data_IF_479801118550
#
_entry.id   IF_479801118550
#
_cell.length_a   1.000
_cell.length_b   1.000
_cell.length_c   1.000
_cell.angle_alpha   90.00
_cell.angle_beta   90.00
_cell.angle_gamma   90.00
#
_symmetry.space_group_name_H-M   'P 1'
#
loop_
_entity.id
_entity.type
_entity.pdbx_description
1 polymer ?
#
# COMPACT_ATOMS: atom_id res chain seq x y z
N UNK A 1 -20.06 -4.22 3.79
CA UNK A 1 -19.87 -4.36 2.09
C UNK A 1 -19.02 -3.30 1.95
N UNK A 2 -17.97 -3.15 0.69
CA UNK A 2 -17.15 -2.63 0.34
C UNK A 2 -17.93 -1.38 -1.11
N UNK A 3 -17.33 -0.54 -0.44
CA UNK A 3 -17.76 0.82 -1.20
C UNK A 3 -17.52 0.63 -2.76
N UNK A 4 -18.07 0.12 -3.47
CA UNK A 4 -17.27 0.22 -5.12
C UNK A 4 -17.74 1.64 -5.47
N UNK A 5 -16.81 1.67 -6.50
CA UNK A 5 -17.06 2.78 -7.26
C UNK A 5 -17.78 2.94 -8.45
N UNK A 6 -18.59 4.32 -9.02
CA UNK A 6 -19.52 4.18 -10.44
C UNK A 6 -18.63 3.58 -11.63
N UNK A 7 -17.09 3.51 -11.70
CA UNK A 7 -16.35 2.30 -12.34
C UNK A 7 -17.01 1.11 -12.12
N UNK A 8 -17.06 0.89 -11.13
CA UNK A 8 -16.68 -0.57 -10.73
C UNK A 8 -18.62 -1.31 -10.89
N UNK A 9 -19.27 -0.06 -10.54
CA UNK A 9 -20.72 -0.89 -10.84
C UNK A 9 -21.56 -0.33 -12.18
N UNK A 10 -20.36 0.54 -12.79
CA UNK A 10 -20.48 -0.08 -14.56
C UNK A 10 -20.46 -1.29 -15.08
N UNK A 11 -19.40 -1.38 -14.66
CA UNK A 11 -18.12 -2.65 -15.17
C UNK A 11 -19.23 -3.67 -15.02
N UNK A 12 -19.34 -4.02 -13.75
CA UNK A 12 -20.03 -5.20 -13.20
C UNK A 12 -21.72 -5.25 -13.73
N UNK A 13 -22.77 -4.38 -13.91
CA UNK A 13 -23.48 -4.32 -14.29
C UNK A 13 -23.74 -4.38 -16.26
N UNK A 14 -22.95 -4.09 -16.55
CA UNK A 14 -22.42 -4.62 -18.22
C UNK A 14 -22.12 -5.54 -17.90
N UNK A 15 -21.56 -6.46 -17.67
CA UNK A 15 -20.35 -7.60 -17.57
C UNK A 15 -18.99 -7.90 -18.06
N UNK A 16 -18.62 -6.69 -18.05
CA UNK A 16 -17.19 -6.39 -18.41
C UNK A 16 -15.53 -6.97 -17.60
N UNK A 17 -15.18 -7.10 -18.39
CA UNK A 17 -13.77 -8.24 -17.29
C UNK A 17 -12.84 -7.78 -18.15
N UNK A 18 -12.53 -7.47 -19.64
CA UNK A 18 -11.39 -7.04 -19.91
C UNK A 18 -11.47 -5.72 -20.60
N UNK A 19 -10.32 -5.20 -21.18
CA UNK A 19 -10.26 -4.01 -21.62
C UNK A 19 -11.03 -3.57 -23.30
N UNK A 20 -10.75 -5.40 -23.88
CA UNK A 20 -11.49 -4.95 -25.36
C UNK A 20 -13.35 -5.07 -25.51
N UNK A 21 -13.82 -5.33 -24.18
CA UNK A 21 -15.19 -5.39 -23.64
C UNK A 21 -15.68 -4.04 -23.17
N UNK A 22 -14.90 -3.53 -22.69
CA UNK A 22 -14.89 -1.88 -22.40
C UNK A 22 -14.65 -1.23 -23.37
N UNK A 23 -13.42 -1.07 -24.46
CA UNK A 23 -13.82 -0.63 -25.71
C UNK A 23 -15.29 -0.61 -26.64
N UNK A 24 -15.44 -1.95 -26.33
CA UNK A 24 -16.70 -1.94 -27.46
C UNK A 24 -18.03 -1.67 -26.76
N UNK A 25 -17.81 -1.66 -25.47
CA UNK A 25 -19.59 -1.12 -24.82
C UNK A 25 -19.37 0.61 -25.00
N UNK A 26 -18.26 0.83 -25.02
CA UNK A 26 -17.49 2.90 -25.05
C UNK A 26 -18.09 2.99 -26.45
N UNK A 27 -18.41 1.99 -27.62
CA UNK A 27 -18.76 2.43 -28.78
C UNK A 27 -20.52 2.49 -28.73
N UNK A 28 -20.57 1.65 -27.90
CA UNK A 28 -22.24 1.18 -27.57
C UNK A 28 -23.23 2.91 -26.67
N UNK A 29 -23.95 3.50 -27.84
CA UNK A 29 -24.36 4.57 -27.11
C UNK A 29 -25.18 4.26 -25.63
N UNK A 30 -25.88 3.29 -25.31
CA UNK A 30 -26.64 2.50 -24.46
C UNK A 30 -25.97 2.65 -23.42
N UNK A 31 -24.34 1.85 -23.38
CA UNK A 31 -23.89 1.69 -21.97
C UNK A 31 -23.02 2.23 -21.89
N UNK A 32 -22.23 3.46 -22.88
CA UNK A 32 -22.18 4.67 -22.63
C UNK A 32 -22.87 5.47 -21.76
N UNK A 33 -24.02 5.67 -22.46
CA UNK A 33 -25.25 6.20 -20.66
C UNK A 33 -25.56 6.07 -20.09
N UNK A 34 -24.95 4.54 -19.70
CA UNK A 34 -24.97 4.30 -18.02
C UNK A 34 -23.95 4.34 -17.53
N UNK A 35 -23.06 4.29 -18.31
CA UNK A 35 -21.74 4.72 -17.35
C UNK A 35 -22.00 6.12 -17.16
N UNK A 36 -22.66 7.43 -18.13
CA UNK A 36 -22.94 8.78 -17.10
C UNK A 36 -23.84 8.85 -15.74
N UNK A 37 -24.44 8.10 -16.80
CA UNK A 37 -25.41 7.89 -15.61
C UNK A 37 -24.91 7.11 -13.55
N UNK A 38 -24.09 6.27 -14.26
CA UNK A 38 -23.33 5.81 -12.78
C UNK A 38 -22.59 6.71 -12.05
N UNK A 39 -21.73 7.67 -13.17
CA UNK A 39 -20.92 8.95 -12.32
C UNK A 39 -21.66 10.13 -11.59
N UNK A 40 -22.90 10.41 -12.29
CA UNK A 40 -23.61 11.72 -11.96
C UNK A 40 -24.64 11.00 -10.72
N UNK A 41 -24.85 9.90 -10.48
CA UNK A 41 -25.51 8.64 -9.55
C UNK A 41 -24.82 8.98 -8.16
N UNK A 42 -22.83 8.65 -8.78
CA UNK A 42 -21.93 8.69 -7.35
C UNK A 42 -21.40 10.12 -7.05
N UNK A 43 -21.75 11.38 -8.50
CA UNK A 43 -21.14 12.25 -7.38
C UNK A 43 -22.33 13.03 -6.53
N UNK A 44 -24.00 12.82 -6.73
CA UNK A 44 -24.82 12.76 -5.98
C UNK A 44 -24.92 12.29 -4.77
N UNK A 45 -23.91 11.46 -4.17
CA UNK A 45 -24.31 10.51 -3.12
C UNK A 45 -23.28 11.57 -2.73
N UNK A 46 -23.31 11.88 -0.91
CA UNK A 46 -22.75 12.19 0.11
C UNK A 46 -22.00 10.92 0.74
N UNK A 47 -21.02 10.51 0.27
CA UNK A 47 -20.14 9.25 0.33
C UNK A 47 -18.51 10.17 0.73
N UNK A 48 -18.81 9.74 2.43
CA UNK A 48 -17.38 9.36 3.08
C UNK A 48 -17.84 7.64 3.82
N UNK A 49 -17.74 6.65 2.73
CA UNK A 49 -18.05 5.69 3.73
C UNK A 49 -17.00 5.70 4.62
N UNK A 50 -17.53 5.23 5.97
CA UNK A 50 -16.38 5.41 7.27
C UNK A 50 -16.16 3.93 7.33
N UNK A 51 -14.57 3.50 7.62
CA UNK A 51 -13.91 2.67 7.68
C UNK A 51 -14.63 1.54 8.63
N UNK A 52 -14.85 0.20 8.32
CA UNK A 52 -15.12 -0.63 8.72
C UNK A 52 -14.25 -1.37 9.83
N UNK A 53 -12.78 -0.73 9.79
CA UNK A 53 -11.97 -1.40 10.65
C UNK A 53 -11.33 -0.19 11.27
N UNK A 54 -10.42 -0.17 12.22
CA UNK A 54 -9.77 0.72 12.65
C UNK A 54 -8.09 0.16 12.69
N UNK A 55 -8.49 -0.89 11.90
CA UNK A 55 -6.90 -1.20 10.87
C UNK A 55 -6.68 -0.98 8.97
N UNK A 56 -7.25 0.34 9.11
CA UNK A 56 -7.08 0.67 8.10
C UNK A 56 -6.41 1.62 7.85
N UNK A 57 -5.75 2.19 6.67
CA UNK A 57 -4.75 3.82 6.56
C UNK A 57 -5.15 3.97 5.10
N UNK A 58 -5.16 5.51 5.13
CA UNK A 58 -5.49 6.37 3.70
C UNK A 58 -3.90 6.17 2.93
N UNK A 59 -4.59 5.68 1.76
CA UNK A 59 -3.42 5.80 0.48
C UNK A 59 -3.44 7.58 0.35
N UNK A 60 -2.07 8.48 0.79
CA UNK A 60 -1.67 9.20 0.10
C UNK A 60 -2.00 9.71 -1.42
N UNK A 61 -2.19 10.67 -2.12
CA UNK A 61 -2.13 11.13 -3.36
C UNK A 61 -0.75 10.68 -4.13
N UNK A 62 0.73 10.06 -3.92
CA UNK A 62 1.29 9.27 -4.17
C UNK A 62 1.47 7.64 -4.55
N UNK A 63 0.04 7.34 -3.61
CA UNK A 63 0.04 5.90 -3.63
C UNK A 63 -1.75 5.60 -4.09
N UNK A 64 -2.22 6.71 -3.97
CA UNK A 64 -3.78 6.32 -4.29
C UNK A 64 -3.88 6.11 -5.84
N UNK A 65 -5.00 5.81 -6.45
CA UNK A 65 -5.84 5.47 -8.05
C UNK A 65 -5.85 6.57 -8.73
N UNK A 66 -5.41 8.13 -8.36
CA UNK A 66 -5.59 8.75 -9.24
C UNK A 66 -4.50 8.97 -10.22
N UNK A 67 -3.45 8.75 -9.66
CA UNK A 67 -2.03 9.76 -10.57
C UNK A 67 -2.14 10.83 -10.30
N UNK A 68 -2.36 11.76 -9.15
CA UNK A 68 -2.48 13.46 -9.18
C UNK A 68 -0.49 13.47 -8.84
N UNK A 69 -0.11 12.81 -8.06
CA UNK A 69 1.30 13.09 -7.98
C UNK A 69 2.21 11.67 -8.40
N UNK A 70 1.76 10.88 -9.79
CA UNK A 70 1.75 9.87 -10.11
C UNK A 70 2.22 9.63 -11.47
N UNK A 71 2.58 8.80 -12.43
CA UNK A 71 2.23 8.73 -13.58
C UNK A 71 0.80 8.15 -13.84
N UNK A 72 0.18 8.79 -14.79
CA UNK A 72 -1.29 8.31 -15.27
C UNK A 72 -1.26 7.05 -16.18
N UNK A 73 -0.33 7.09 -16.75
CA UNK A 73 -0.31 5.76 -17.50
C UNK A 73 -0.42 4.42 -17.21
N UNK A 74 -2.09 3.31 -17.52
CA UNK A 74 -2.18 2.44 -16.88
C UNK A 74 -1.25 1.54 -16.27
N UNK A 75 -0.39 1.64 -17.17
CA UNK A 75 1.02 0.36 -16.60
C UNK A 75 1.89 0.58 -15.42
N UNK A 76 1.75 2.13 -14.58
CA UNK A 76 2.62 2.76 -13.64
C UNK A 76 1.55 2.92 -12.60
N UNK A 77 0.22 2.89 -12.91
CA UNK A 77 -0.52 2.65 -12.07
C UNK A 77 -0.97 1.51 -11.13
N UNK A 78 -1.12 0.13 -11.88
CA UNK A 78 -1.03 -1.10 -12.06
C UNK A 78 0.30 -1.13 -11.11
N UNK A 79 1.30 -0.85 -11.17
CA UNK A 79 2.80 -0.95 -10.61
C UNK A 79 2.60 -0.22 -9.55
N UNK A 80 1.52 0.50 -9.24
CA UNK A 80 1.23 1.33 -8.03
C UNK A 80 0.50 0.87 -6.98
N UNK A 81 -0.69 -0.66 -7.80
CA UNK A 81 -1.13 -0.86 -6.70
C UNK A 81 -0.75 -2.13 -6.28
N UNK A 82 0.54 -2.50 -6.97
CA UNK A 82 1.94 -3.92 -6.61
C UNK A 82 2.66 -2.95 -5.69
N UNK A 83 2.76 -2.11 -5.78
CA UNK A 83 3.77 -1.02 -4.40
C UNK A 83 2.87 -0.90 -3.33
N UNK A 84 2.21 -0.15 -3.45
CA UNK A 84 0.92 -0.35 -2.50
C UNK A 84 0.67 -1.20 -1.99
N UNK A 85 0.22 -2.30 -2.61
CA UNK A 85 -0.02 -3.99 -1.63
C UNK A 85 1.37 -5.00 -1.13
N UNK A 86 2.89 -3.99 -1.49
CA UNK A 86 3.64 -4.79 -1.06
C UNK A 86 3.78 -4.25 0.43
N UNK A 87 3.46 -2.53 0.97
CA UNK A 87 3.78 -1.99 2.14
C UNK A 87 2.88 -2.56 2.89
N UNK A 88 1.48 -2.53 2.29
CA UNK A 88 0.43 -2.15 3.13
C UNK A 88 -0.03 -3.11 3.23
N UNK A 89 -0.12 -4.39 2.78
CA UNK A 89 -1.52 -5.52 3.67
C UNK A 89 -0.60 -6.21 4.65
N UNK A 90 0.62 -6.39 4.94
CA UNK A 90 0.73 -7.33 6.01
C UNK A 90 0.09 -6.55 7.37
N UNK A 91 0.00 -5.70 7.36
CA UNK A 91 -0.52 -4.48 8.70
C UNK A 91 -2.24 -3.76 8.56
N UNK A 92 -2.52 -3.63 7.35
CA UNK A 92 -4.16 -2.99 7.43
C UNK A 92 -5.07 -4.49 7.04
N UNK A 93 -6.02 -3.89 7.17
CA UNK A 93 -7.19 -4.72 6.93
C UNK A 93 -8.21 -3.66 5.95
N UNK A 94 -7.98 -2.38 6.01
CA UNK A 94 -8.61 -1.62 4.21
C UNK A 94 -7.62 -0.35 4.46
N UNK A 95 -7.23 -0.16 2.88
CA UNK A 95 -6.74 0.59 2.39
C UNK A 95 -7.81 1.57 1.77
N UNK A 96 -8.45 2.97 2.21
CA UNK A 96 -8.63 4.10 1.75
C UNK A 96 -8.26 4.86 0.57
N UNK A 97 -8.62 4.62 -0.56
CA UNK A 97 -8.02 5.68 -1.75
C UNK A 97 -8.74 6.13 -2.36
N UNK A 98 -8.47 6.76 -2.93
CA UNK A 98 -9.25 7.37 -4.23
C UNK A 98 -9.31 6.88 -5.85
N UNK A 99 -10.62 6.72 -5.79
CA UNK A 99 -11.10 5.81 -7.19
C UNK A 99 -11.12 6.92 -8.31
N UNK A 100 -11.46 6.45 -9.63
CA UNK A 100 -12.11 7.41 -10.76
C UNK A 100 -12.88 8.36 -10.29
N UNK A 101 -12.19 9.43 -10.95
CA UNK A 101 -12.89 10.71 -10.13
C UNK A 101 -14.00 10.95 -11.16
N UNK A 102 -14.91 10.88 -10.89
CA UNK A 102 -16.76 10.92 -11.73
C UNK A 102 -16.74 12.60 -12.09
N UNK A 103 -16.38 13.52 -11.54
CA UNK A 103 -16.55 14.94 -11.74
C UNK A 103 -15.75 15.49 -12.84
N UNK A 104 -14.31 15.12 -12.59
CA UNK A 104 -13.38 15.40 -14.00
C UNK A 104 -13.98 14.22 -14.97
N UNK A 105 -14.27 13.19 -15.14
CA UNK A 105 -15.27 12.71 -15.86
C UNK A 105 -16.35 13.15 -16.66
N UNK A 106 -17.35 13.61 -15.88
CA UNK A 106 -18.92 14.39 -16.54
C UNK A 106 -18.04 15.72 -16.67
N UNK A 107 -17.11 16.26 -16.54
CA UNK A 107 -16.86 17.51 -16.95
C UNK A 107 -15.83 17.41 -18.68
N UNK A 108 -15.33 16.31 -18.97
CA UNK A 108 -14.69 15.91 -19.73
C UNK A 108 -15.92 15.49 -21.01
N UNK A 109 -17.08 14.24 -20.63
CA UNK A 109 -18.25 14.61 -21.54
C UNK A 109 -18.67 15.49 -21.74
N UNK A 110 -18.92 16.65 -21.25
CA UNK A 110 -19.62 18.03 -21.50
C UNK A 110 -18.66 18.39 -23.01
N UNK A 111 -17.57 18.08 -22.67
CA UNK A 111 -16.54 18.87 -24.23
C UNK A 111 -16.70 18.29 -25.18
N UNK A 112 -16.66 18.63 -26.26
CA UNK A 112 -17.06 18.29 -27.83
C UNK A 112 -15.48 18.03 -28.12
N UNK A 113 -15.23 17.11 -28.64
CA UNK A 113 -14.24 16.29 -29.31
C UNK A 113 -12.87 15.64 -28.29
N UNK A 114 -13.28 15.24 -27.01
CA UNK A 114 -12.42 14.88 -25.90
C UNK A 114 -12.80 13.25 -25.89
N UNK A 115 -13.29 12.82 -27.22
CA UNK A 115 -13.75 11.49 -26.91
C UNK A 115 -12.55 10.42 -26.95
N UNK A 116 -11.52 10.41 -27.31
CA UNK A 116 -10.04 9.86 -27.58
C UNK A 116 -9.35 10.03 -25.55
N UNK A 117 -9.51 10.87 -25.27
CA UNK A 117 -9.27 11.32 -23.90
C UNK A 117 -9.95 11.11 -22.85
N UNK A 118 -11.23 10.89 -23.20
CA UNK A 118 -12.19 10.23 -22.13
C UNK A 118 -11.81 8.31 -22.45
N UNK A 119 -11.88 8.10 -23.53
CA UNK A 119 -11.34 6.24 -23.91
C UNK A 119 -10.70 6.66 -22.90
N UNK A 120 -9.59 7.23 -23.11
CA UNK A 120 -8.11 6.73 -22.53
C UNK A 120 -8.65 6.61 -20.92
N UNK A 121 -9.18 7.87 -20.18
CA UNK A 121 -9.59 7.93 -19.23
C UNK A 121 -10.25 6.14 -18.61
N UNK A 122 -11.22 6.46 -19.48
CA UNK A 122 -12.12 4.71 -18.42
C UNK A 122 -11.36 3.92 -19.00
N UNK A 123 -10.51 3.31 -19.92
CA UNK A 123 -9.82 2.31 -20.21
C UNK A 123 -8.65 1.76 -19.03
N UNK A 124 -8.00 3.96 -18.84
CA UNK A 124 -6.73 3.58 -17.97
C UNK A 124 -7.79 3.14 -16.46
N UNK A 125 -8.30 3.70 -16.42
CA UNK A 125 -9.14 3.08 -14.72
C UNK A 125 -9.87 1.68 -14.94
N UNK A 126 -10.38 1.47 -15.81
CA UNK A 126 -10.49 -0.25 -15.78
C UNK A 126 -9.76 -1.20 -16.17
N UNK A 127 -8.29 -0.59 -16.48
CA UNK A 127 -7.24 -1.74 -16.16
C UNK A 127 -6.56 -2.11 -14.86
N UNK A 128 -6.88 -1.01 -14.73
CA UNK A 128 -6.43 -0.53 -12.63
C UNK A 128 -7.65 -1.90 -11.69
N UNK A 129 -8.36 -1.26 -12.07
CA UNK A 129 -9.66 -2.05 -11.01
C UNK A 129 -9.76 -3.62 -11.60
N UNK A 130 -9.18 -4.01 -13.20
CA UNK A 130 -9.49 -5.21 -13.50
C UNK A 130 -7.94 -6.19 -12.78
N UNK A 131 -6.93 -5.13 -12.65
CA UNK A 131 -5.73 -5.35 -11.76
C UNK A 131 -5.84 -5.58 -10.52
N UNK A 132 -6.55 -4.49 -10.04
CA UNK A 132 -6.91 -5.46 -8.44
C UNK A 132 -7.43 -6.44 -8.66
N UNK A 133 -8.66 -6.56 -9.18
CA UNK A 133 -9.38 -7.93 -8.95
C UNK A 133 -8.54 -9.22 -9.33
N UNK A 134 -7.93 -9.19 -9.98
CA UNK A 134 -7.02 -10.33 -10.51
C UNK A 134 -6.25 -10.68 -9.35
N UNK A 135 -5.42 -9.94 -8.59
CA UNK A 135 -4.88 -9.81 -7.20
C UNK A 135 -5.67 -10.31 -6.49
N UNK A 136 -6.61 -10.23 -6.14
CA UNK A 136 -8.06 -10.75 -5.38
C UNK A 136 -8.04 -9.49 -3.86
N UNK A 137 -7.68 -8.49 -4.34
CA UNK A 137 -7.36 -7.00 -3.39
C UNK A 137 -8.26 -5.99 -3.48
N UNK A 138 -9.72 -6.61 -4.26
CA UNK A 138 -10.33 -5.18 -4.06
C UNK A 138 -11.51 -5.41 -3.30
N UNK A 139 -11.38 -6.39 -2.36
CA UNK A 139 -12.39 -6.32 -0.82
C UNK A 139 -11.27 -5.67 0.00
N UNK A 140 -10.39 -5.33 -0.02
CA UNK A 140 -9.02 -4.16 1.06
C UNK A 140 -9.01 -2.80 0.76
N UNK A 141 -9.50 -2.48 -0.68
CA UNK A 141 -9.83 -0.95 -1.08
C UNK A 141 -11.41 -0.62 -0.70
N UNK A 142 -11.14 0.74 0.02
CA UNK A 142 -11.84 1.31 0.37
C UNK A 142 -11.89 2.97 -0.35
N UNK A 143 -13.27 2.91 -1.18
CA UNK A 143 -13.03 4.29 -1.93
C UNK A 143 -13.39 5.11 -1.60
N UNK A 144 -12.53 6.34 -1.17
CA UNK A 144 -13.29 8.00 -0.27
C UNK A 144 -12.73 8.87 -1.49
N UNK A 145 -13.68 9.73 -1.58
CA UNK A 145 -12.93 10.72 -2.20
C UNK A 145 -12.54 11.68 -1.29
N UNK A 146 -11.54 12.42 -1.60
CA UNK A 146 -10.50 13.46 -1.34
C UNK A 146 -10.74 15.18 -0.96
N UNK A 147 -10.94 15.74 -0.47
CA UNK A 147 -11.01 17.12 -1.32
C UNK A 147 -10.23 17.75 -2.29
N UNK A 148 -10.42 18.23 -3.16
CA UNK A 148 -9.40 18.69 -4.28
C UNK A 148 -7.93 18.90 -3.98
N UNK A 149 -6.65 18.95 -4.37
CA UNK A 149 -5.85 19.44 -4.44
C UNK A 149 -5.49 20.41 -5.21
N UNK A 150 -6.37 21.75 -5.12
CA UNK A 150 -6.00 22.78 -6.12
C UNK A 150 -6.31 23.91 -5.11
N UNK A 151 -5.92 24.81 -5.71
CA UNK A 151 -5.63 25.89 -4.62
C UNK A 151 -6.86 27.26 -3.83
N UNK A 152 -7.98 26.69 -5.20
CA UNK A 152 -9.27 27.28 -4.93
C UNK A 152 -10.01 26.46 -4.04
N UNK A 153 -9.75 25.38 -4.26
CA UNK A 153 -10.86 24.49 -3.06
C UNK A 153 -10.07 24.41 -1.96
N UNK A 154 -8.42 24.49 -1.72
CA UNK A 154 -7.47 24.57 -0.74
C UNK A 154 -8.10 25.99 0.19
N UNK A 155 -8.45 26.74 -0.39
CA UNK A 155 -9.63 28.22 1.10
C UNK A 155 -9.99 27.50 1.91
N UNK A 156 -10.93 26.55 1.68
CA UNK A 156 -11.76 26.42 2.50
C UNK A 156 -11.13 25.40 3.56
N UNK A 157 -10.42 24.23 3.30
CA UNK A 157 -9.40 24.02 4.29
C UNK A 157 -8.14 24.82 4.41
N UNK A 158 -8.25 25.84 3.92
CA UNK A 158 -7.11 26.51 4.69
C UNK A 158 -7.30 27.11 6.09
N UNK A 159 -8.86 27.19 6.46
CA UNK A 159 -9.42 27.54 7.61
C UNK A 159 -8.48 27.25 8.93
N UNK A 160 -8.11 25.56 8.79
CA UNK A 160 -7.20 24.85 9.67
C UNK A 160 -5.64 25.31 9.36
N UNK A 161 -5.28 25.28 11.05
CA UNK A 161 -3.73 26.27 11.07
C UNK A 161 -2.39 24.87 10.78
N UNK A 162 -3.56 23.69 11.14
CA UNK A 162 -2.59 22.69 11.13
C UNK A 162 -2.25 21.99 9.60
N UNK A 163 -3.05 22.65 8.56
CA UNK A 163 -2.44 22.19 7.61
C UNK A 163 -1.72 23.36 6.48
N UNK A 164 -1.35 24.33 7.12
CA UNK A 164 -0.04 25.15 6.55
C UNK A 164 0.72 24.78 7.01
N UNK A 165 2.05 25.04 6.01
CA UNK A 165 3.17 24.77 6.51
C UNK A 165 3.82 26.12 6.98
N UNK A 166 4.53 25.54 8.24
CA UNK A 166 5.49 27.16 8.47
C UNK A 166 6.42 27.47 7.90
N UNK A 167 6.75 29.07 7.97
CA UNK A 167 7.25 29.27 6.56
C UNK A 167 9.26 28.84 7.36
N UNK A 168 9.58 28.32 8.17
CA UNK A 168 10.94 27.74 8.59
C UNK A 168 10.47 26.03 7.50
N UNK A 169 9.70 25.53 7.72
CA UNK A 169 9.49 24.24 7.04
C UNK A 169 9.37 24.25 5.70
N UNK A 170 8.55 25.90 5.29
CA UNK A 170 8.44 26.08 3.78
C UNK A 170 10.12 26.36 3.35
N UNK A 171 11.04 27.03 4.02
CA UNK A 171 12.33 27.33 3.59
C UNK A 171 12.89 26.05 3.86
N UNK A 172 12.83 25.13 4.12
CA UNK A 172 13.85 23.68 4.36
C UNK A 172 13.49 22.71 3.43
N UNK A 173 12.51 22.90 3.19
CA UNK A 173 11.70 22.10 2.06
C UNK A 173 11.79 22.39 0.54
N UNK A 174 11.87 23.79 0.59
CA UNK A 174 12.34 24.77 -1.12
C UNK A 174 13.47 24.06 -1.04
N UNK A 175 14.80 24.62 -0.25
CA UNK A 175 16.45 24.32 -0.09
C UNK A 175 16.36 23.05 -0.80
N UNK A 176 16.02 22.09 0.23
CA UNK A 176 16.07 20.51 -0.11
C UNK A 176 15.72 19.97 -1.57
N UNK A 177 14.51 20.97 -2.65
CA UNK A 177 14.55 20.86 -3.84
C UNK A 177 15.35 21.27 -4.51
N UNK A 178 16.04 22.58 -4.27
CA UNK A 178 16.38 23.33 -4.86
C UNK A 178 18.29 22.55 -4.80
N UNK A 179 18.90 22.12 -3.57
CA UNK A 179 19.69 21.29 -3.21
C UNK A 179 19.81 19.98 -4.56
N UNK A 180 18.91 18.94 -4.36
CA UNK A 180 18.87 17.92 -5.42
C UNK A 180 18.42 18.14 -6.64
N UNK A 181 17.83 19.31 -6.92
CA UNK A 181 17.04 19.81 -8.44
C UNK A 181 17.62 19.89 -9.49
N UNK A 182 17.02 19.52 -10.88
CA UNK A 182 17.66 20.43 -11.89
C UNK A 182 16.01 20.68 -12.97
N UNK A 183 16.17 21.44 -13.84
CA UNK A 183 15.27 21.63 -14.75
C UNK A 183 16.05 20.97 -16.21
N UNK A 184 14.55 20.32 -16.77
CA UNK A 184 14.89 19.93 -18.59
C UNK A 184 13.98 20.79 -19.03
N UNK A 185 14.08 21.15 -20.47
CA UNK A 185 13.01 21.55 -21.09
C UNK A 185 12.14 20.42 -21.85
N UNK A 186 10.39 20.55 -22.02
CA UNK A 186 9.87 19.60 -22.06
C UNK A 186 9.87 19.39 -23.74
N UNK A 187 9.48 18.27 -24.28
CA UNK A 187 9.95 18.25 -25.72
C UNK A 187 8.62 19.48 -26.41
N UNK A 188 7.46 19.45 -25.98
CA UNK A 188 6.53 20.19 -26.31
C UNK A 188 6.47 21.46 -26.23
N UNK A 189 7.26 22.16 -25.73
CA UNK A 189 7.54 23.78 -25.38
C UNK A 189 6.46 24.02 -24.60
N UNK A 190 5.73 23.68 -24.06
CA UNK A 190 4.65 24.29 -22.98
C UNK A 190 4.90 23.79 -21.46
N UNK A 191 6.24 23.72 -21.40
CA UNK A 191 6.43 23.68 -19.78
C UNK A 191 8.00 22.97 -19.64
N UNK A 192 8.45 22.82 -18.45
CA UNK A 192 9.74 22.27 -18.24
C UNK A 192 9.53 20.99 -16.97
N UNK A 193 10.52 19.80 -17.16
CA UNK A 193 10.50 18.61 -16.05
C UNK A 193 11.48 19.49 -15.08
N UNK A 194 10.78 19.30 -14.36
CA UNK A 194 11.92 19.30 -12.68
C UNK A 194 12.28 17.98 -12.19
N UNK A 195 13.66 17.94 -12.03
CA UNK A 195 14.03 16.29 -12.11
C UNK A 195 14.54 16.25 -10.74
N UNK A 196 14.25 15.56 -9.66
CA UNK A 196 15.12 14.99 -8.09
C UNK A 196 14.53 13.87 -7.54
N UNK A 197 15.71 12.93 -6.88
CA UNK A 197 15.80 12.27 -6.86
C UNK A 197 14.65 11.42 -5.66
N UNK A 198 14.09 12.54 -5.31
CA UNK A 198 13.10 12.09 -3.81
C UNK A 198 11.52 12.09 -4.40
N UNK A 199 11.28 12.47 -5.89
CA UNK A 199 10.14 12.47 -6.67
C UNK A 199 10.11 11.60 -7.16
N UNK A 200 8.69 10.80 -7.54
CA UNK A 200 8.29 9.48 -7.98
C UNK A 200 8.51 9.46 -9.60
N UNK A 201 9.25 8.40 -10.16
CA UNK A 201 9.93 8.54 -11.91
C UNK A 201 10.70 9.48 -11.67
N UNK A 202 11.34 10.36 -10.57
CA UNK A 202 12.66 11.43 -10.82
C UNK A 202 12.26 12.44 -11.11
N UNK A 203 10.98 13.01 -11.84
CA UNK A 203 10.52 14.21 -12.58
C UNK A 203 8.98 14.40 -12.66
N UNK A 204 8.94 15.88 -12.36
CA UNK A 204 7.78 16.49 -12.29
C UNK A 204 7.40 17.41 -13.18
N UNK A 205 6.21 17.66 -14.28
CA UNK A 205 5.91 18.45 -15.06
C UNK A 205 5.80 19.29 -14.83
N UNK A 206 5.99 20.68 -15.12
CA UNK A 206 5.59 22.20 -14.88
C UNK A 206 5.12 22.71 -16.21
N UNK A 207 4.37 23.46 -15.91
CA UNK A 207 3.67 24.22 -17.35
C UNK A 207 4.20 25.54 -16.79
N UNK A 208 4.51 25.97 -18.36
CA UNK A 208 5.11 27.71 -18.00
C UNK A 208 4.25 28.87 -17.25
N UNK A 209 2.99 28.56 -17.96
CA UNK A 209 1.65 29.35 -16.95
C UNK A 209 1.88 29.35 -15.27
N UNK A 210 2.21 28.35 -15.00
CA UNK A 210 2.30 27.96 -13.64
C UNK A 210 3.64 28.10 -13.29
N UNK A 211 4.43 28.75 -14.07
CA UNK A 211 5.95 29.45 -13.02
C UNK A 211 5.89 30.90 -13.04
N UNK A 212 6.00 31.14 -11.26
CA UNK A 212 5.73 32.57 -10.75
C UNK A 212 6.73 33.62 -11.81
N UNK A 213 6.19 34.65 -11.36
CA UNK A 213 7.22 35.64 -12.00
C UNK A 213 8.25 35.81 -11.15
N UNK A 214 9.86 36.17 -10.84
CA UNK A 214 10.25 36.79 -10.37
C UNK A 214 9.78 37.54 -9.15
N UNK A 215 10.14 37.43 -7.77
CA UNK A 215 9.67 37.94 -6.49
C UNK A 215 11.32 39.07 -6.14
N UNK A 216 11.94 38.86 -6.81
CA UNK A 216 13.19 39.95 -6.36
C UNK A 216 14.31 39.75 -7.49
N UNK A 217 15.27 40.26 -7.63
CA UNK A 217 16.53 40.51 -8.22
C UNK A 217 17.29 39.03 -7.99
N UNK A 218 17.32 38.33 -8.87
CA UNK A 218 18.60 37.38 -8.90
C UNK A 218 17.45 36.01 -8.84
N UNK A 219 16.48 36.08 -8.28
CA UNK A 219 15.66 34.90 -8.49
C UNK A 219 15.93 33.94 -9.34
N UNK A 220 16.24 32.76 -9.02
CA UNK A 220 16.72 31.21 -10.22
C UNK A 220 15.28 30.96 -10.84
N UNK A 221 15.00 30.40 -12.39
CA UNK A 221 14.45 29.73 -12.57
C UNK A 221 14.08 28.31 -11.58
N UNK A 222 14.97 27.51 -11.14
CA UNK A 222 15.00 26.73 -10.55
C UNK A 222 14.38 26.94 -9.23
N UNK A 223 14.45 28.10 -8.49
CA UNK A 223 13.26 28.53 -7.42
C UNK A 223 11.88 28.40 -7.55
N UNK A 224 11.86 29.18 -8.43
CA UNK A 224 10.43 29.52 -9.00
C UNK A 224 9.37 27.90 -9.68
N UNK A 225 10.24 26.97 -10.11
CA UNK A 225 10.05 25.78 -10.45
C UNK A 225 9.77 24.97 -9.22
N UNK A 226 10.82 25.10 -8.18
CA UNK A 226 10.88 23.89 -7.21
C UNK A 226 9.59 24.78 -6.20
N UNK A 227 9.13 25.76 -6.32
CA UNK A 227 8.16 26.31 -4.95
C UNK A 227 7.04 25.91 -5.68
N UNK A 228 6.66 25.50 -7.32
CA UNK A 228 5.59 25.04 -7.79
C UNK A 228 5.29 23.60 -7.48
N UNK A 229 6.32 23.04 -7.79
CA UNK A 229 6.38 21.46 -7.20
C UNK A 229 6.46 21.70 -5.63
N UNK A 230 6.77 22.27 -4.86
CA UNK A 230 6.49 22.05 -3.43
C UNK A 230 4.85 22.43 -2.93
N UNK A 231 4.41 23.20 -3.70
CA UNK A 231 3.09 23.78 -4.13
C UNK A 231 1.91 22.42 -4.40
N UNK A 232 2.37 22.15 -5.36
CA UNK A 232 1.86 20.84 -5.95
C UNK A 232 1.58 19.52 -4.19
N UNK A 233 2.75 19.36 -4.04
CA UNK A 233 2.71 18.32 -3.19
C UNK A 233 2.13 18.99 -1.54
N UNK A 234 2.61 20.11 -1.43
CA UNK A 234 1.68 20.63 -0.33
C UNK A 234 0.48 20.26 -0.40
N UNK A 235 -0.10 20.30 -1.42
CA UNK A 235 -2.12 20.89 -1.35
C UNK A 235 -2.66 19.09 -1.59
N UNK A 236 -1.84 18.55 -2.20
CA UNK A 236 -1.72 16.93 -2.29
C UNK A 236 -1.58 16.47 -0.31
N UNK A 237 -0.53 16.70 -0.21
CA UNK A 237 -0.16 16.38 1.85
C UNK A 237 -1.64 17.08 2.96
N UNK A 238 -1.96 17.60 2.19
CA UNK A 238 -2.75 18.58 3.40
C UNK A 238 -4.38 18.45 3.34
N UNK A 239 -4.70 17.83 1.99
CA UNK A 239 -5.88 17.20 1.33
C UNK A 239 -6.19 15.79 1.72
N UNK A 240 -4.52 14.74 2.20
CA UNK A 240 -4.41 13.68 2.59
C UNK A 240 -4.73 13.43 4.35
N UNK A 241 -4.15 14.87 4.87
CA UNK A 241 -3.75 14.46 6.40
C UNK A 241 -5.25 15.01 6.85
N UNK A 242 -5.87 15.96 5.64
CA UNK A 242 -7.29 16.12 6.40
C UNK A 242 -7.98 14.78 6.20
N UNK A 243 -8.00 14.22 5.27
CA UNK A 243 -9.02 13.24 5.62
C UNK A 243 -8.67 11.96 6.20
N UNK A 244 -7.51 11.93 6.32
CA UNK A 244 -6.68 10.60 7.48
C UNK A 244 -7.06 11.28 8.88
N UNK A 245 -7.28 12.40 9.52
CA UNK A 245 -7.57 13.06 10.62
C UNK A 245 -9.22 12.51 10.60
N UNK A 246 -10.09 12.90 9.19
CA UNK A 246 -11.74 13.09 9.78
C UNK A 246 -11.52 11.55 9.35
N UNK A 247 -11.26 10.68 9.11
CA UNK A 247 -11.49 8.90 8.88
C UNK A 247 -10.75 8.36 10.26
N UNK A 248 -9.82 9.12 10.89
CA UNK A 248 -9.35 8.29 12.39
C UNK A 248 -8.42 7.27 12.14
N UNK A 249 -8.02 7.60 10.91
CA UNK A 249 -7.16 6.41 9.86
C UNK A 249 -5.63 7.04 9.80
N UNK A 250 -4.53 6.05 9.89
CA UNK A 250 -3.40 6.72 9.20
C UNK A 250 -3.19 7.37 8.12
N UNK A 251 -2.12 7.65 7.49
CA UNK A 251 -1.64 8.35 6.39
C UNK A 251 -0.23 7.63 6.03
N UNK A 252 -0.46 6.93 4.57
CA UNK A 252 1.01 6.45 3.85
C UNK A 252 0.91 7.24 3.03
N UNK A 253 2.72 7.77 2.35
CA UNK A 253 3.20 8.21 1.34
C UNK A 253 3.96 7.44 0.34
N UNK A 254 3.86 7.32 -0.20
CA UNK A 254 4.81 6.24 -1.58
C UNK A 254 5.69 7.15 -2.33
N UNK A 255 6.27 8.23 -1.67
CA UNK A 255 7.33 9.62 -2.41
C UNK A 255 7.76 10.02 -1.45
N UNK A 256 9.25 10.24 -1.03
CA UNK A 256 9.99 10.50 0.07
C UNK A 256 9.80 12.15 0.00
N UNK A 257 9.69 12.46 -0.88
CA UNK A 257 8.96 14.17 -0.47
C UNK A 257 8.01 14.25 -0.02
N UNK A 258 7.04 13.69 -0.94
CA UNK A 258 5.69 13.79 0.28
C UNK A 258 5.15 13.22 1.49
N UNK A 259 6.34 12.14 2.30
CA UNK A 259 6.15 11.54 3.30
C UNK A 259 6.64 13.05 4.62
N UNK A 260 7.96 13.85 3.81
CA UNK A 260 8.41 14.56 4.76
C UNK A 260 7.41 15.95 4.53
N UNK A 261 6.89 16.22 3.55
CA UNK A 261 5.60 17.24 3.81
C UNK A 261 4.66 16.67 4.88
N UNK A 262 4.31 15.47 4.36
CA UNK A 262 3.11 15.12 5.60
C UNK A 262 3.91 15.11 6.71
N UNK A 263 4.70 14.73 7.27
CA UNK A 263 5.97 15.25 8.49
C UNK A 263 5.66 16.08 9.06
N UNK A 264 5.58 17.22 8.35
CA UNK A 264 5.80 18.65 8.58
C UNK A 264 4.24 19.07 9.46
N UNK A 265 3.21 18.48 8.23
CA UNK A 265 1.80 18.44 8.80
C UNK A 265 1.28 17.54 9.99
N UNK A 266 1.92 16.89 9.82
CA UNK A 266 1.24 15.68 11.04
C UNK A 266 1.56 16.04 12.63
N UNK A 267 2.79 16.96 12.54
CA UNK A 267 2.91 16.74 14.12
C UNK A 267 3.66 15.79 14.54
N UNK A 268 4.53 14.83 14.10
CA UNK A 268 4.91 14.06 14.60
C UNK A 268 5.18 12.60 13.80
N UNK A 269 5.87 11.69 14.50
CA UNK A 269 5.88 10.09 13.78
C UNK A 269 4.72 9.27 14.69
N UNK A 270 4.18 8.48 13.66
CA UNK A 270 3.11 7.87 14.13
C UNK A 270 3.46 6.26 13.87
N UNK A 271 3.16 5.30 14.71
CA UNK A 271 3.31 3.53 14.56
C UNK A 271 2.73 2.97 13.21
N UNK A 272 2.12 4.05 12.06
CA UNK A 272 2.27 3.60 10.78
C UNK A 272 3.04 3.92 9.81
N UNK A 273 3.41 5.04 10.11
CA UNK A 273 4.71 5.78 9.60
C UNK A 273 5.85 4.94 9.72
N UNK A 274 6.27 4.46 10.91
CA UNK A 274 7.00 3.18 11.29
C UNK A 274 6.78 1.80 10.44
N UNK A 275 5.57 1.93 10.41
CA UNK A 275 4.65 0.27 9.69
C UNK A 275 4.66 0.64 7.89
N UNK A 276 4.76 1.63 7.47
CA UNK A 276 4.66 1.98 6.39
C UNK A 276 6.46 1.86 5.53
N UNK A 277 7.34 2.19 6.59
CA UNK A 277 8.25 1.85 6.19
C UNK A 277 9.41 0.76 6.37
N UNK A 278 8.52 -0.46 6.90
CA UNK A 278 9.22 -1.59 7.98
C UNK A 278 9.06 -2.91 6.73
N UNK A 279 10.59 -2.62 5.90
CA UNK A 279 11.03 -3.71 5.23
C UNK A 279 10.59 -5.29 5.42
N UNK A 280 10.16 -5.98 4.93
CA UNK A 280 9.97 -7.61 5.29
C UNK A 280 10.61 -8.39 4.31
N UNK A 281 12.47 -8.63 4.12
CA UNK A 281 12.71 -9.64 3.48
C UNK A 281 11.81 -10.74 2.90
N UNK A 282 11.89 -11.63 4.23
CA UNK A 282 11.16 -12.73 4.03
C UNK A 282 10.07 -12.58 3.37
N UNK A 283 9.86 -11.44 2.64
CA UNK A 283 8.29 -11.27 1.38
C UNK A 283 8.50 -11.51 0.30
N UNK A 284 9.99 -11.23 -0.30
CA UNK A 284 10.20 -10.36 -1.24
C UNK A 284 10.14 -12.04 -1.73
N UNK A 285 9.08 -11.28 -3.25
CA UNK A 285 8.93 -12.26 -4.33
C UNK A 285 7.69 -13.19 -4.01
N UNK A 286 7.21 -13.34 -2.89
CA UNK A 286 5.88 -13.60 -2.44
C UNK A 286 4.69 -12.67 -3.32
N UNK A 287 3.54 -13.42 -4.24
CA UNK A 287 2.67 -12.70 -4.97
C UNK A 287 2.22 -12.05 -3.76
N UNK A 288 1.23 -11.10 -4.11
CA UNK A 288 0.05 -10.44 -3.23
C UNK A 288 -0.84 -11.42 -2.84
N UNK A 289 -1.75 -12.43 -3.40
CA UNK A 289 -2.56 -13.46 -3.75
C UNK A 289 -2.32 -14.39 -2.91
N UNK A 290 -1.23 -15.09 -3.17
CA UNK A 290 -0.85 -15.90 -2.12
C UNK A 290 -0.54 -15.34 -0.15
N UNK A 291 -0.44 -14.15 -0.36
CA UNK A 291 0.10 -13.40 0.99
C UNK A 291 -1.42 -13.40 1.59
N UNK A 292 -2.22 -12.90 0.85
CA UNK A 292 -3.77 -13.09 1.01
C UNK A 292 -4.20 -14.35 1.77
N UNK A 293 -3.88 -15.24 0.37
CA UNK A 293 -4.38 -16.90 0.85
C UNK A 293 -3.77 -17.09 2.31
N UNK A 294 -2.81 -17.21 1.87
CA UNK A 294 -1.77 -17.29 3.77
C UNK A 294 -2.62 -16.50 5.21
N UNK A 295 -3.10 -15.75 4.83
CA UNK A 295 -3.37 -14.35 5.85
C UNK A 295 -4.59 -15.11 6.44
N UNK A 296 -5.24 -15.52 5.17
CA UNK A 296 -6.57 -15.91 5.82
C UNK A 296 -6.74 -17.31 6.06
N UNK A 297 -5.49 -18.32 6.21
CA UNK A 297 -5.03 -19.78 6.61
C UNK A 297 -4.53 -19.79 7.88
N UNK A 298 -3.95 -18.39 8.21
CA UNK A 298 -2.98 -18.19 9.44
C UNK A 298 -3.22 -17.36 10.04
N UNK A 299 -4.61 -17.04 10.62
CA UNK A 299 -5.30 -15.40 10.50
C UNK A 299 -4.65 -15.13 12.62
N UNK A 300 -4.59 -16.37 12.98
CA UNK A 300 -4.27 -16.07 14.51
C UNK A 300 -2.87 -15.99 14.57
N UNK A 301 -1.94 -16.40 13.96
CA UNK A 301 -0.59 -15.98 13.78
C UNK A 301 -0.04 -14.72 13.14
N UNK A 302 -0.60 -14.56 12.22
CA UNK A 302 -1.39 -13.06 11.37
C UNK A 302 -1.56 -11.78 12.84
N UNK A 303 -2.79 -12.22 12.86
CA UNK A 303 -3.17 -10.76 14.29
C UNK A 303 -1.60 -10.84 15.09
N UNK A 304 -1.33 -12.22 16.04
CA UNK A 304 -0.36 -11.81 16.22
C UNK A 304 1.30 -11.43 16.04
N UNK A 305 1.26 -11.86 15.24
CA UNK A 305 2.66 -10.81 14.60
C UNK A 305 2.54 -9.47 14.29
N UNK A 306 1.06 -9.45 13.92
CA UNK A 306 0.81 -7.62 13.44
C UNK A 306 0.67 -7.08 14.80
N UNK A 307 0.54 -7.39 16.24
CA UNK A 307 -0.13 -6.81 17.26
C UNK A 307 1.66 -6.70 18.26
N UNK A 308 2.50 -7.64 18.12
CA UNK A 308 3.76 -7.03 18.18
C UNK A 308 4.49 -6.28 17.40
N UNK A 309 4.16 -6.44 15.95
CA UNK A 309 5.02 -5.27 15.54
C UNK A 309 4.70 -3.54 15.88
N UNK A 310 3.10 -3.63 16.47
CA UNK A 310 2.31 -1.92 16.43
C UNK A 310 3.29 -2.12 17.78
N UNK A 311 3.42 -3.05 18.94
CA UNK A 311 3.74 -2.28 19.91
C UNK A 311 5.21 -2.21 20.05
N UNK A 312 6.20 -2.98 19.15
CA UNK A 312 7.65 -2.38 19.29
C UNK A 312 7.54 -1.27 18.64
N UNK A 313 6.73 -0.60 17.75
CA UNK A 313 6.69 0.50 17.01
C UNK A 313 6.37 1.64 18.06
N UNK A 314 5.37 1.87 18.91
CA UNK A 314 4.75 2.38 20.15
C UNK A 314 5.85 2.56 20.82
N UNK A 315 6.23 1.32 21.27
CA UNK A 315 7.97 1.65 22.46
C UNK A 315 9.08 2.01 21.90
N UNK A 316 9.71 2.35 20.50
CA UNK A 316 10.30 2.75 19.55
C UNK A 316 10.08 4.30 19.38
N UNK A 317 8.95 4.69 19.49
CA UNK A 317 8.47 5.86 18.80
C UNK A 317 8.67 6.57 20.69
N UNK A 318 8.18 6.27 21.25
CA UNK A 318 8.17 6.52 23.10
C UNK A 318 9.48 7.13 23.52
N UNK A 319 10.28 6.01 22.96
CA UNK A 319 11.80 6.22 23.52
C UNK A 319 12.52 6.91 22.39
N UNK A 320 12.26 7.66 21.58
CA UNK A 320 12.85 8.12 20.32
C UNK A 320 12.21 9.20 19.88
N UNK A 321 11.78 10.26 20.36
CA UNK A 321 11.19 11.53 20.78
C UNK A 321 11.98 12.60 18.98
N UNK A 322 11.35 12.17 18.52
CA UNK A 322 11.79 13.17 16.98
C UNK A 322 13.05 12.06 16.19
N UNK A 323 12.67 11.04 15.98
CA UNK A 323 13.67 10.03 15.71
C UNK A 323 12.78 9.48 13.73
N UNK A 324 13.60 9.59 12.63
CA UNK A 324 13.31 9.22 11.46
C UNK A 324 12.16 8.11 11.51
N UNK A 325 10.88 7.62 10.89
CA UNK A 325 10.44 6.48 11.03
C UNK A 325 11.07 5.18 10.56
N UNK A 326 11.41 5.81 9.20
CA UNK A 326 12.54 4.96 8.48
C UNK A 326 13.68 4.70 9.16
N UNK A 327 14.59 5.16 9.90
CA UNK A 327 15.19 4.63 11.30
C UNK A 327 14.72 3.60 12.24
N UNK A 328 13.54 4.32 12.79
CA UNK A 328 12.99 3.23 13.85
C UNK A 328 12.59 1.90 13.36
N UNK A 329 11.82 1.91 11.87
CA UNK A 329 11.18 0.72 11.12
C UNK A 329 12.64 0.00 10.82
N UNK A 330 13.61 0.17 10.55
CA UNK A 330 14.87 0.05 10.49
C UNK A 330 15.72 -1.01 11.68
N UNK A 331 15.38 -0.54 12.68
CA UNK A 331 15.86 -0.98 14.30
C UNK A 331 14.90 -1.59 14.57
N UNK A 332 13.26 -1.80 14.07
CA UNK A 332 12.72 -2.95 14.34
C UNK A 332 12.84 -4.50 13.86
N UNK A 333 13.38 -3.96 12.48
CA UNK A 333 13.72 -5.17 11.76
C UNK A 333 14.79 -5.77 12.44
N UNK A 334 16.02 -5.24 12.69
CA UNK A 334 17.31 -5.76 13.31
C UNK A 334 16.85 -6.55 14.57
N UNK A 335 16.42 -5.80 15.85
CA UNK A 335 16.35 -6.13 16.72
C UNK A 335 15.10 -7.07 17.36
N UNK A 336 14.28 -6.86 16.56
CA UNK A 336 12.80 -8.09 16.70
C UNK A 336 12.60 -8.89 15.44
N UNK A 337 12.37 -8.48 14.30
CA UNK A 337 12.17 -9.48 13.28
C UNK A 337 13.35 -10.92 13.12
N UNK A 338 14.59 -10.06 12.37
CA UNK A 338 15.71 -10.66 12.13
C UNK A 338 16.15 -11.83 13.29
N UNK A 339 15.99 -11.40 14.48
CA UNK A 339 16.19 -12.33 15.69
C UNK A 339 15.25 -13.05 15.75
N UNK A 340 14.29 -13.38 15.56
CA UNK A 340 13.00 -13.93 15.89
C UNK A 340 13.29 -15.08 14.90
N UNK A 341 13.15 -14.83 13.60
CA UNK A 341 13.17 -15.58 12.50
C UNK A 341 14.40 -16.31 12.27
N UNK A 342 15.68 -16.01 13.12
CA UNK A 342 16.91 -17.03 13.34
C UNK A 342 16.69 -17.70 14.50
N UNK A 343 15.26 -17.23 15.68
CA UNK A 343 15.41 -18.38 16.55
C UNK A 343 14.56 -19.42 15.94
N UNK A 344 13.20 -19.19 15.79
CA UNK A 344 12.58 -20.10 14.57
C UNK A 344 13.17 -21.20 13.50
N UNK A 345 13.86 -20.60 12.71
CA UNK A 345 14.69 -21.56 12.19
C UNK A 345 15.93 -22.80 12.91
N UNK A 346 16.50 -21.66 13.70
CA UNK A 346 17.11 -22.71 14.62
C UNK A 346 16.86 -23.65 15.49
N UNK A 347 15.52 -23.58 15.93
CA UNK A 347 14.63 -24.76 16.62
C UNK A 347 14.09 -25.80 15.94
N UNK A 348 13.34 -25.35 14.13
CA UNK A 348 13.13 -26.08 13.23
C UNK A 348 14.47 -27.24 12.51
N UNK A 349 15.28 -26.48 12.75
CA UNK A 349 16.92 -27.26 12.48
C UNK A 349 17.13 -28.82 13.80
N UNK A 350 17.07 -27.90 14.66
CA UNK A 350 16.56 -29.02 16.17
C UNK A 350 16.19 -29.83 15.65
N UNK A 351 14.55 -29.92 15.70
CA UNK A 351 13.95 -30.23 15.91
C UNK A 351 14.04 -31.82 14.84
N UNK A 352 14.43 -31.15 13.44
CA UNK A 352 14.90 -32.13 12.46
C UNK A 352 16.04 -32.75 12.61
N UNK A 353 16.92 -32.47 13.42
CA UNK A 353 18.23 -33.63 13.48
C UNK A 353 17.84 -34.25 14.66
N UNK A 354 16.97 -34.42 15.38
CA UNK A 354 16.25 -34.84 16.40
C UNK A 354 15.53 -36.39 15.86
N UNK A 355 15.10 -35.92 14.34
CA UNK A 355 14.05 -36.40 14.28
C UNK A 355 14.85 -37.45 13.35
N UNK A 356 16.19 -37.04 12.36
CA UNK A 356 17.12 -37.65 11.57
C UNK A 356 17.71 -38.55 12.32
N UNK A 357 18.31 -38.07 13.51
CA UNK A 357 19.18 -38.88 14.51
C UNK A 357 18.24 -40.28 14.80
N UNK A 358 16.86 -40.21 15.13
CA UNK A 358 16.20 -41.18 15.87
C UNK A 358 15.63 -42.24 14.74
N UNK A 359 15.40 -41.08 13.21
CA UNK A 359 14.80 -42.00 12.31
C UNK A 359 16.44 -42.84 11.70
N UNK A 360 17.73 -42.85 12.01
CA UNK A 360 18.72 -43.50 11.70
C UNK A 360 19.55 -44.73 12.49
N UNK A 361 18.52 -44.69 13.70
CA UNK A 361 18.28 -45.58 14.76
C UNK A 361 17.16 -46.52 14.81
N UNK A 362 15.90 -46.06 13.87
CA UNK A 362 14.97 -47.21 13.77
C UNK A 362 14.79 -47.33 12.07
N UNK A 363 15.67 -48.16 11.29
CA UNK A 363 15.63 -48.45 10.23
C UNK A 363 14.28 -49.26 10.49
N UNK A 364 13.11 -48.41 9.94
CA UNK A 364 12.50 -49.08 9.57
C UNK A 364 10.74 -47.80 9.25
N UNK A 365 10.69 -47.57 7.93
CA UNK A 365 9.47 -47.00 7.51
C UNK A 365 8.89 -45.75 7.96
N UNK A 366 8.99 -44.82 6.32
CA UNK A 366 7.93 -43.63 5.94
C UNK A 366 8.53 -42.38 6.20
N UNK A 367 8.51 -41.71 5.24
CA UNK A 367 8.90 -40.49 4.90
C UNK A 367 8.10 -39.61 5.25
N UNK A 368 8.27 -38.54 5.89
CA UNK A 368 6.94 -37.41 5.70
C UNK A 368 7.18 -35.84 5.32
N UNK A 369 6.80 -35.96 3.72
CA UNK A 369 6.49 -34.75 3.10
C UNK A 369 5.21 -34.52 3.66
N UNK A 370 4.80 -33.86 4.74
CA UNK A 370 3.76 -32.92 4.91
C UNK A 370 4.35 -31.52 5.19
N UNK A 371 4.96 -31.20 4.76
CA UNK A 371 4.63 -29.06 4.37
C UNK A 371 3.55 -28.73 3.91
N UNK A 372 3.20 -27.86 4.75
CA UNK A 372 1.75 -27.31 3.90
C UNK A 372 0.28 -28.32 4.09
N UNK A 373 -0.39 -28.12 5.17
CA UNK A 373 -2.07 -28.39 5.30
C UNK A 373 -2.29 -29.84 4.57
N UNK A 374 -2.67 -30.53 5.56
CA UNK A 374 -4.00 -31.48 6.13
C UNK A 374 -3.50 -32.38 7.34
N UNK A 375 -4.19 -31.98 8.13
CA UNK A 375 -3.78 -32.43 9.35
C UNK A 375 -5.28 -33.47 9.29
N UNK A 376 -5.32 -34.75 8.91
CA UNK A 376 -7.10 -35.38 8.58
C UNK A 376 -6.16 -36.89 8.46
N UNK A 377 -5.99 -37.48 9.61
CA UNK A 377 -5.98 -39.04 9.87
C UNK A 377 -5.25 -39.75 9.23
N UNK A 378 -4.19 -39.75 10.25
CA UNK A 378 -3.24 -41.03 10.39
C UNK A 378 -3.66 -42.09 11.18
N UNK A 379 -4.22 -43.40 10.77
CA UNK A 379 -4.88 -44.75 11.39
C UNK A 379 -3.68 -45.11 12.26
N UNK A 380 -4.29 -44.68 13.72
CA UNK A 380 -3.02 -45.27 15.05
C UNK A 380 -3.24 -46.52 14.66
N UNK A 381 -3.41 -47.57 14.03
CA UNK A 381 -3.56 -48.52 13.92
C UNK A 381 -2.70 -49.60 13.72
N UNK A 382 -1.65 -49.44 13.84
CA UNK A 382 -0.01 -50.19 13.69
C UNK A 382 0.67 -50.53 14.87
N UNK A 383 0.13 -50.80 15.96
CA UNK A 383 0.64 -50.84 17.50
C UNK A 383 1.12 -52.09 17.81
N UNK A 384 0.64 -53.24 17.11
CA UNK A 384 0.74 -54.53 17.60
C UNK A 384 2.04 -55.26 17.17
N UNK A 385 3.26 -54.88 16.66
CA UNK A 385 4.03 -55.57 16.64
C UNK A 385 5.35 -54.84 17.63
N UNK A 386 5.97 -55.29 18.86
CA UNK A 386 6.32 -54.90 20.00
C UNK A 386 7.90 -54.41 19.11
N UNK A 387 8.41 -53.49 19.83
CA UNK A 387 10.13 -53.22 20.56
C UNK A 387 10.54 -51.70 20.15
N UNK A 388 9.82 -50.90 19.30
CA UNK A 388 9.83 -49.43 18.87
C UNK A 388 9.12 -48.27 18.86
N UNK A 389 8.19 -48.02 19.68
CA UNK A 389 7.31 -47.89 20.04
C UNK A 389 7.30 -46.40 21.08
N UNK A 390 7.14 -46.63 21.66
CA UNK A 390 8.05 -45.88 22.92
C UNK A 390 8.54 -44.27 22.53
N UNK A 391 9.93 -44.91 22.54
CA UNK A 391 10.96 -43.75 21.51
C UNK A 391 10.59 -42.84 20.38
N UNK A 392 9.71 -43.24 19.57
CA UNK A 392 9.23 -43.37 18.37
C UNK A 392 7.92 -42.22 18.70
N UNK A 393 7.09 -42.86 19.46
CA UNK A 393 6.09 -41.94 19.54
C UNK A 393 6.23 -40.61 20.62
N UNK A 394 7.29 -41.25 21.87
CA UNK A 394 8.06 -39.90 22.39
C UNK A 394 8.30 -38.50 21.30
N UNK A 395 9.64 -39.06 20.55
CA UNK A 395 9.82 -38.24 19.55
C UNK A 395 8.41 -37.43 18.50
N UNK A 396 7.80 -38.30 18.21
CA UNK A 396 6.32 -37.24 17.60
C UNK A 396 5.99 -36.82 18.02
N UNK A 397 5.52 -37.15 19.11
CA UNK A 397 5.05 -35.85 20.35
C UNK A 397 5.83 -34.96 20.85
N UNK A 398 7.05 -34.82 20.91
CA UNK A 398 8.42 -34.16 21.37
C UNK A 398 8.27 -33.04 20.28
N UNK A 399 8.33 -33.67 18.54
CA UNK A 399 8.49 -32.97 17.35
C UNK A 399 7.38 -31.90 17.42
N UNK A 400 5.79 -32.67 17.84
CA UNK A 400 4.23 -32.04 17.46
C UNK A 400 4.51 -30.85 18.69
N UNK A 401 4.95 -30.92 20.03
CA UNK A 401 4.97 -29.78 21.17
C UNK A 401 6.06 -28.79 20.34
N UNK A 402 7.28 -29.25 20.11
CA UNK A 402 8.02 -27.82 19.44
C UNK A 402 7.90 -27.38 18.30
N UNK A 403 7.22 -28.10 17.46
CA UNK A 403 6.32 -27.50 16.30
C UNK A 403 5.13 -26.75 16.74
N UNK A 404 3.83 -26.68 17.80
CA UNK A 404 3.33 -26.06 18.83
C UNK A 404 3.99 -24.57 18.79
N UNK A 405 5.04 -25.45 19.86
CA UNK A 405 5.80 -24.19 20.24
C UNK A 405 5.99 -22.90 19.05
N UNK A 406 6.46 -23.67 18.07
CA UNK A 406 7.22 -22.78 17.10
C UNK A 406 5.81 -21.59 16.76
N UNK A 407 5.07 -21.98 16.41
CA UNK A 407 3.59 -21.74 15.85
C UNK A 407 2.98 -20.93 16.78
N UNK A 408 2.97 -20.87 17.97
CA UNK A 408 3.24 -19.84 19.32
C UNK A 408 3.72 -18.24 19.21
N UNK A 409 5.10 -18.66 18.05
CA UNK A 409 5.77 -16.99 18.01
C UNK A 409 5.16 -16.17 17.32
N UNK A 410 5.31 -14.85 17.62
CA UNK A 410 4.63 -13.96 17.05
C UNK A 410 4.96 -13.83 15.52
N UNK A 411 6.73 -13.88 15.14
CA UNK A 411 7.04 -14.12 14.20
C UNK A 411 6.48 -15.02 13.23
N UNK A 412 5.76 -16.70 13.75
CA UNK A 412 5.63 -17.16 12.92
C UNK A 412 4.66 -17.21 11.48
N UNK A 413 3.83 -16.16 11.67
CA UNK A 413 3.53 -16.11 9.91
C UNK A 413 4.74 -15.39 8.91
N UNK A 414 5.54 -14.46 9.38
CA UNK A 414 6.34 -13.88 8.58
C UNK A 414 7.22 -15.11 8.32
N UNK A 415 7.88 -16.52 9.34
CA UNK A 415 8.66 -17.63 8.88
C UNK A 415 7.59 -18.39 7.83
N UNK A 416 6.71 -18.51 7.88
CA UNK A 416 5.75 -19.06 7.30
C UNK A 416 5.72 -18.94 5.78
N UNK A 417 5.60 -17.50 5.63
CA UNK A 417 5.55 -16.99 4.55
C UNK A 417 7.00 -17.63 3.56
N UNK A 418 7.95 -17.01 4.52
CA UNK A 418 9.16 -17.32 4.02
C UNK A 418 9.13 -18.36 3.56
N UNK A 419 9.02 -19.74 3.45
CA UNK A 419 8.60 -21.01 3.07
C UNK A 419 7.89 -21.44 1.99
N UNK A 420 7.01 -20.39 2.16
CA UNK A 420 5.96 -20.28 0.93
C UNK A 420 6.87 -20.46 -0.35
N UNK A 421 8.27 -19.64 -0.07
CA UNK A 421 9.04 -19.61 -1.46
C UNK A 421 10.05 -20.93 -1.75
#
# INVERSE_FOLDING_TARGET
>A
MTAKTWLHEWLDAEGLHDLASVTTALDSRAAFGRLVEAAERYQAQPLRPAPTSDRGIVAGRSLDLTSFLACGHPDCRSRQIDDLFSHVWHYFDEIAVVGPDAHGFLDAVGVRGLQKGLEYFVLGNAQVLFHARAMGVEDLLLFTPKPPACSSHFSELASEPALHLSEEATGRLLRLLEEGGSIEAASDAHGVFFKHKMLKNGRVFVNNDQIPKPMGKGESVLRRVARVVLRKHWLAAASDVFESRALGLPLGAGIEFEMRVVSELSGGVTVNDVAFHLELPALKGISVKDLLALRQSERESFDAFRNALRQAAKERIANAAGSDPAKIAQEIRQDLIEPSLNVISRKLIAAEAILKRKQVLNLGIMGLATACGVLGQIPLATALFGGATAAAVAAHVKAKEERHEIALNDMYFLWTAHEAH
#
